data_IF_910890466414
#
_entry.id   IF_910890466414
#
_cell.length_a   1.000
_cell.length_b   1.000
_cell.length_c   1.000
_cell.angle_alpha   90.00
_cell.angle_beta   90.00
_cell.angle_gamma   90.00
#
_symmetry.space_group_name_H-M   'P 1'
#
loop_
_entity.id
_entity.type
_entity.pdbx_description
1 polymer ?
#
# COMPACT_ATOMS: atom_id res chain seq x y z
N UNK A 1 -6.16 -18.50 2.43
CA UNK A 1 -5.52 -19.72 2.03
C UNK A 1 -5.92 -20.87 2.12
N UNK A 2 -6.16 -21.79 3.71
CA UNK A 2 -6.39 -22.88 4.55
C UNK A 2 -7.66 -23.10 3.64
N UNK A 3 -8.60 -22.59 3.55
CA UNK A 3 -9.93 -22.72 2.94
C UNK A 3 -9.62 -22.98 1.23
N UNK A 4 -9.22 -22.21 0.75
CA UNK A 4 -8.94 -22.31 -0.59
C UNK A 4 -8.22 -23.51 -1.34
N UNK A 5 -7.02 -24.01 -0.34
CA UNK A 5 -6.37 -25.50 -0.02
C UNK A 5 -7.72 -26.57 -0.57
N UNK A 6 -8.44 -26.13 0.33
CA UNK A 6 -9.46 -27.41 0.05
C UNK A 6 -10.88 -27.40 -0.90
N UNK A 7 -11.09 -26.18 -1.28
CA UNK A 7 -12.19 -25.87 -2.41
C UNK A 7 -11.08 -26.01 -4.01
N UNK A 8 -10.09 -26.30 -3.82
CA UNK A 8 -8.99 -26.26 -5.25
C UNK A 8 -8.51 -27.88 -4.76
N UNK A 9 -8.18 -28.49 -4.48
CA UNK A 9 -7.57 -29.81 -4.07
C UNK A 9 -6.26 -29.39 -4.14
N UNK A 10 -5.82 -28.52 -3.30
CA UNK A 10 -4.27 -28.17 -2.88
C UNK A 10 -3.77 -29.37 -2.28
N UNK A 11 -2.87 -29.75 -2.33
CA UNK A 11 -2.13 -30.43 -1.42
C UNK A 11 -1.03 -29.18 -0.27
N UNK A 12 -0.63 -30.54 0.86
CA UNK A 12 -0.19 -29.29 1.87
C UNK A 12 1.18 -28.56 1.46
N UNK A 13 1.21 -29.24 0.93
CA UNK A 13 3.19 -28.40 0.42
C UNK A 13 2.96 -27.62 -1.24
N UNK A 14 1.78 -27.59 -1.56
CA UNK A 14 1.75 -26.76 -2.87
C UNK A 14 1.83 -24.89 -2.63
N UNK A 15 2.53 -24.63 -3.29
CA UNK A 15 2.16 -23.15 -3.28
C UNK A 15 1.64 -22.64 -3.81
N UNK A 16 0.48 -21.82 -2.90
CA UNK A 16 -0.66 -21.55 -3.22
C UNK A 16 -0.94 -19.82 -3.25
N UNK A 17 0.48 -19.81 -2.65
CA UNK A 17 0.78 -17.67 -2.39
C UNK A 17 2.07 -16.95 -2.77
N UNK A 18 2.36 -16.22 -3.70
CA UNK A 18 2.95 -15.53 -4.70
C UNK A 18 2.97 -14.16 -4.08
N UNK A 19 4.41 -13.77 -3.92
CA UNK A 19 4.50 -12.42 -3.94
C UNK A 19 5.55 -11.28 -4.78
N UNK A 20 5.26 -10.39 -4.91
CA UNK A 20 5.95 -9.20 -6.25
C UNK A 20 6.32 -10.09 -6.99
N UNK A 21 7.49 -9.74 -8.05
CA UNK A 21 7.80 -10.18 -8.91
C UNK A 21 7.18 -11.63 -9.53
N UNK A 22 7.45 -12.58 -8.73
CA UNK A 22 6.49 -14.20 -8.89
C UNK A 22 5.07 -14.54 -8.79
N UNK A 23 4.21 -13.33 -7.96
CA UNK A 23 3.00 -12.98 -7.68
C UNK A 23 2.99 -12.86 -9.46
N UNK A 24 3.13 -11.56 -10.14
CA UNK A 24 3.01 -11.02 -11.25
C UNK A 24 3.14 -12.22 -12.48
N UNK A 25 4.39 -13.20 -12.36
CA UNK A 25 5.18 -14.10 -13.52
C UNK A 25 3.96 -15.28 -13.52
N UNK A 26 3.42 -15.45 -12.27
CA UNK A 26 2.20 -16.53 -12.02
C UNK A 26 1.06 -15.98 -12.37
N UNK A 27 0.62 -15.47 -12.10
CA UNK A 27 -0.39 -14.61 -13.04
C UNK A 27 -0.69 -14.25 -14.09
N UNK A 28 0.27 -13.89 -14.86
CA UNK A 28 0.63 -13.34 -16.15
C UNK A 28 0.67 -14.90 -16.98
N UNK A 29 1.01 -15.95 -16.52
CA UNK A 29 0.86 -16.86 -16.75
C UNK A 29 -0.61 -18.17 -17.00
N UNK A 30 -1.26 -18.42 -16.04
CA UNK A 30 -2.36 -19.07 -15.76
C UNK A 30 -3.25 -17.93 -14.39
N UNK A 31 -3.86 -16.74 -15.14
CA UNK A 31 -4.75 -15.86 -14.96
C UNK A 31 -6.04 -16.71 -14.38
N UNK A 32 -6.30 -17.63 -14.69
CA UNK A 32 -7.75 -18.10 -14.63
C UNK A 32 -7.33 -19.23 -13.09
N UNK A 33 -6.71 -19.14 -13.11
CA UNK A 33 -6.23 -20.13 -11.43
C UNK A 33 -6.10 -19.19 -10.40
N UNK A 34 -6.07 -18.18 -10.11
CA UNK A 34 -6.30 -17.18 -8.91
C UNK A 34 -6.23 -16.10 -9.04
N UNK A 35 -6.60 -15.22 -7.90
CA UNK A 35 -6.92 -13.92 -7.92
C UNK A 35 -5.37 -12.74 -7.69
N UNK A 36 -5.45 -12.17 -8.39
CA UNK A 36 -4.41 -10.84 -8.21
C UNK A 36 -4.65 -9.60 -7.50
N UNK A 37 -4.23 -9.51 -6.32
CA UNK A 37 -4.24 -8.48 -5.68
C UNK A 37 -3.25 -7.72 -5.73
N UNK A 38 -3.37 -6.25 -6.25
CA UNK A 38 -2.90 -4.85 -6.59
C UNK A 38 -3.27 -3.82 -5.35
N UNK A 39 -2.07 -3.29 -5.08
CA UNK A 39 -2.49 -1.94 -4.19
C UNK A 39 -3.20 -2.23 -3.29
N UNK A 40 -3.06 -3.15 -1.82
CA UNK A 40 -4.07 -3.46 -0.60
C UNK A 40 -4.61 -1.88 -0.10
N UNK A 41 -2.91 -1.08 -0.27
CA UNK A 41 -3.41 0.10 0.62
C UNK A 41 -4.63 0.96 -0.12
N UNK A 42 -4.82 1.08 -0.69
CA UNK A 42 -5.92 1.78 -1.29
C UNK A 42 -7.28 1.62 -1.12
N UNK A 43 -7.34 0.52 -0.27
CA UNK A 43 -8.81 0.35 0.21
C UNK A 43 -8.93 -0.20 1.65
N UNK A 44 -7.99 0.33 2.39
CA UNK A 44 -7.80 -0.01 3.90
C UNK A 44 -8.77 1.10 4.41
N UNK A 45 -9.02 2.51 4.07
CA UNK A 45 -9.76 3.22 4.79
C UNK A 45 -11.07 3.84 3.75
N UNK A 46 -11.25 2.78 2.95
CA UNK A 46 -12.75 2.86 2.13
C UNK A 46 -13.84 2.48 2.90
N UNK A 47 -14.83 3.55 2.85
CA UNK A 47 -16.04 3.32 2.86
C UNK A 47 -16.92 2.56 2.93
N UNK A 48 -17.75 2.27 3.77
CA UNK A 48 -19.07 1.49 3.81
C UNK A 48 -18.38 0.15 3.26
N UNK A 49 -17.50 -0.19 3.83
CA UNK A 49 -17.03 -1.64 3.84
C UNK A 49 -17.47 -2.72 4.91
N UNK A 50 -17.79 -3.78 4.35
CA UNK A 50 -18.66 -4.67 4.99
C UNK A 50 -17.57 -5.49 5.65
N UNK A 51 -17.93 -6.00 7.18
CA UNK A 51 -17.00 -6.91 7.92
C UNK A 51 -15.84 -8.13 7.23
N UNK A 52 -16.75 -8.99 6.08
CA UNK A 52 -16.15 -9.89 5.55
C UNK A 52 -14.99 -9.09 4.49
N UNK A 53 -14.82 -8.05 3.86
CA UNK A 53 -14.06 -6.78 3.27
C UNK A 53 -13.02 -6.96 4.12
N UNK A 54 -13.16 -6.07 5.56
CA UNK A 54 -12.03 -5.69 6.09
C UNK A 54 -11.18 -7.32 6.57
N UNK A 55 -12.27 -8.16 6.80
CA UNK A 55 -11.37 -9.38 7.09
C UNK A 55 -10.50 -9.99 6.14
N UNK A 56 -10.79 -9.43 4.87
CA UNK A 56 -10.37 -9.80 3.35
C UNK A 56 -8.78 -9.10 3.42
N UNK A 57 -9.27 -8.27 3.86
CA UNK A 57 -7.88 -7.05 3.56
C UNK A 57 -6.83 -7.50 4.82
N UNK A 58 -7.16 -7.80 6.05
CA UNK A 58 -6.59 -7.76 7.10
C UNK A 58 -5.76 -9.40 6.97
N UNK A 59 -6.15 -10.36 6.39
CA UNK A 59 -5.64 -11.44 5.73
C UNK A 59 -3.99 -11.15 5.12
N UNK A 60 -4.56 -10.74 3.74
CA UNK A 60 -4.12 -10.34 3.06
C UNK A 60 -2.88 -9.16 3.17
N UNK A 61 -2.83 -8.03 3.99
CA UNK A 61 -2.03 -7.28 4.73
C UNK A 61 -1.39 -7.85 5.66
N UNK A 62 -1.97 -8.89 6.25
CA UNK A 62 -1.19 -10.16 7.33
C UNK A 62 -0.35 -11.00 6.20
N UNK A 63 -0.69 -11.84 5.66
CA UNK A 63 0.16 -12.38 4.52
C UNK A 63 1.52 -11.82 4.33
N UNK A 64 1.43 -10.37 3.84
CA UNK A 64 2.44 -9.51 3.00
C UNK A 64 3.45 -9.05 4.11
N UNK A 65 2.95 -8.95 5.26
CA UNK A 65 3.88 -8.59 6.44
C UNK A 65 4.27 -10.23 6.98
N UNK A 66 3.82 -11.27 6.66
CA UNK A 66 4.51 -12.56 7.30
C UNK A 66 5.64 -12.25 6.14
N UNK A 67 5.45 -12.42 5.29
CA UNK A 67 6.60 -12.68 4.11
C UNK A 67 7.67 -11.44 4.13
N UNK A 68 7.64 -10.45 4.33
CA UNK A 68 9.06 -9.40 4.43
C UNK A 68 9.30 -9.80 5.61
N UNK A 69 8.33 -9.78 6.78
CA UNK A 69 9.13 -10.32 8.40
C UNK A 69 10.05 -11.18 8.04
N UNK A 70 9.49 -12.15 7.47
CA UNK A 70 10.64 -13.86 6.95
C UNK A 70 11.60 -13.69 6.27
N UNK A 71 11.07 -12.42 5.41
CA UNK A 71 12.57 -12.57 4.28
C UNK A 71 13.38 -11.72 5.30
N UNK A 72 13.27 -11.08 5.87
CA UNK A 72 14.36 -9.93 6.58
C UNK A 72 14.82 -10.52 8.06
N UNK A 73 14.18 -11.67 8.18
CA UNK A 73 14.71 -12.39 9.33
C UNK A 73 15.84 -13.36 9.09
N UNK A 74 15.26 -14.07 7.73
CA UNK A 74 16.30 -14.66 7.08
C UNK A 74 17.49 -14.22 6.85
N UNK A 75 17.41 -12.87 6.09
CA UNK A 75 18.62 -11.76 5.51
C UNK A 75 19.24 -11.45 7.06
N UNK A 76 18.89 -11.24 8.14
CA UNK A 76 19.50 -10.57 9.18
C UNK A 76 19.76 -11.44 10.08
N UNK A 77 19.13 -12.53 10.34
CA UNK A 77 19.69 -13.52 11.13
C UNK A 77 19.28 -13.29 12.79
N UNK A 78 18.48 -12.12 12.76
CA UNK A 78 17.73 -12.19 14.01
C UNK A 78 16.08 -11.92 13.83
N UNK A 79 15.38 -12.00 15.07
CA UNK A 79 13.94 -12.25 15.34
C UNK A 79 13.50 -10.76 15.54
N UNK A 80 12.68 -9.95 14.56
CA UNK A 80 11.89 -9.59 14.10
C UNK A 80 10.80 -8.96 15.12
N UNK A 81 10.57 -8.24 16.02
CA UNK A 81 9.60 -8.00 16.99
C UNK A 81 8.85 -6.92 17.22
N UNK A 82 9.63 -6.00 16.23
CA UNK A 82 8.90 -4.76 16.37
C UNK A 82 9.44 -4.15 15.09
N UNK A 83 7.93 -2.94 14.58
CA UNK A 83 7.65 -2.27 13.22
C UNK A 83 7.59 -0.93 13.76
N UNK A 84 7.91 -0.12 12.48
CA UNK A 84 7.27 0.96 11.93
C UNK A 84 6.51 0.80 10.67
N UNK A 85 5.46 1.27 10.34
CA UNK A 85 4.50 1.22 9.53
C UNK A 85 4.01 2.84 9.06
N UNK A 86 5.00 2.87 7.97
CA UNK A 86 4.62 3.96 7.23
C UNK A 86 3.34 4.22 6.87
N UNK A 87 2.50 5.28 7.46
CA UNK A 87 0.94 5.98 6.99
C UNK A 87 0.68 6.93 6.15
N UNK A 88 -0.09 7.40 5.25
CA UNK A 88 -0.45 8.85 4.62
C UNK A 88 -0.77 9.22 5.75
N UNK A 89 -0.98 11.12 5.91
CA UNK A 89 -1.69 11.70 6.89
C UNK A 89 -3.08 10.90 6.96
N UNK A 90 -3.99 11.24 5.56
CA UNK A 90 -4.97 10.40 5.25
C UNK A 90 -5.04 9.34 4.55
N UNK A 91 -5.83 8.34 5.19
CA UNK A 91 -6.53 7.04 4.54
C UNK A 91 -7.32 7.57 3.38
N UNK A 92 -7.47 7.12 2.39
CA UNK A 92 -8.99 7.22 1.47
C UNK A 92 -10.42 7.34 1.54
N UNK A 93 -11.29 8.13 2.44
CA UNK A 93 -12.57 7.10 2.59
C UNK A 93 -13.45 8.63 2.52
N UNK A 94 -14.69 8.29 2.57
CA UNK A 94 -15.47 9.54 2.64
C UNK A 94 -15.69 10.94 4.28
N UNK A 95 -15.14 10.22 5.47
CA UNK A 95 -14.95 10.61 6.38
C UNK A 95 -13.35 10.10 6.84
N UNK A 96 -12.71 10.89 6.93
CA UNK A 96 -10.92 11.00 7.38
C UNK A 96 -10.61 10.21 8.60
N UNK A 97 -11.16 10.98 9.59
CA UNK A 97 -11.24 10.40 10.71
C UNK A 97 -11.65 8.65 10.86
N UNK A 98 -12.91 8.29 10.30
CA UNK A 98 -13.09 6.56 10.89
C UNK A 98 -12.38 6.26 9.92
N UNK A 99 -11.81 6.93 8.63
CA UNK A 99 -11.18 5.92 7.74
C UNK A 99 -9.90 5.76 7.87
N UNK A 100 -9.31 6.99 8.66
CA UNK A 100 -7.95 6.61 9.94
C UNK A 100 -7.92 5.54 10.35
N UNK A 101 -9.53 5.68 11.14
CA UNK A 101 -9.08 4.40 12.24
C UNK A 101 -9.41 3.16 11.73
N UNK A 102 -9.86 3.04 10.98
CA UNK A 102 -10.51 1.50 10.20
C UNK A 102 -9.06 1.03 9.78
N UNK A 103 -8.33 1.96 9.11
CA UNK A 103 -7.10 1.66 7.99
C UNK A 103 -5.73 1.06 9.01
N UNK A 104 -6.16 1.81 10.33
CA UNK A 104 -4.99 1.65 11.48
C UNK A 104 -5.61 0.65 11.70
N UNK A 105 -6.51 -0.10 12.04
CA UNK A 105 -7.00 -0.82 12.86
C UNK A 105 -6.97 -1.98 12.57
N UNK A 106 -6.56 -2.32 11.13
CA UNK A 106 -6.59 -3.64 10.26
C UNK A 106 -5.14 -3.58 9.91
N UNK A 107 -4.25 -2.93 9.77
CA UNK A 107 -2.55 -2.85 9.78
C UNK A 107 -2.43 -3.03 11.59
N UNK A 108 -2.50 -2.44 12.16
CA UNK A 108 -2.49 -2.72 13.74
C UNK A 108 -2.71 -5.11 13.84
N UNK A 109 -4.07 -4.63 13.66
CA UNK A 109 -3.93 -6.52 13.40
C UNK A 109 -3.50 -7.18 13.10
N UNK A 110 -3.10 -7.16 11.50
CA UNK A 110 -2.25 -7.79 10.52
C UNK A 110 -0.78 -7.48 10.80
N UNK A 111 -0.22 -6.85 11.40
CA UNK A 111 1.09 -6.57 12.02
C UNK A 111 1.35 -7.48 13.21
N UNK A 112 0.72 -7.82 14.48
CA UNK A 112 0.11 -8.26 15.22
C UNK A 112 0.30 -9.76 14.81
N UNK A 113 -0.84 -10.37 13.80
CA UNK A 113 -1.11 -11.71 13.34
C UNK A 113 0.32 -11.98 12.49
N UNK A 114 0.95 -10.97 12.09
CA UNK A 114 2.16 -11.55 11.49
C UNK A 114 3.29 -11.54 12.43
N UNK A 115 3.24 -11.48 13.76
CA UNK A 115 4.32 -11.90 13.96
C UNK A 115 5.02 -10.65 15.25
N UNK A 116 4.42 -9.88 14.71
CA UNK A 116 5.19 -8.56 15.50
C UNK A 116 4.67 -7.76 16.85
N UNK A 117 5.54 -7.76 18.59
CA UNK A 117 4.85 -7.80 19.48
C UNK A 117 4.43 -5.91 19.42
N UNK A 118 5.87 -5.16 18.83
CA UNK A 118 5.16 -3.60 18.75
C UNK A 118 5.07 -2.76 17.37
N UNK A 119 3.95 -1.99 17.30
CA UNK A 119 3.62 -1.90 15.89
C UNK A 119 3.86 -0.17 16.50
N UNK A 120 4.50 0.47 15.85
CA UNK A 120 3.99 1.96 15.44
C UNK A 120 3.83 2.42 14.12
N UNK A 121 3.79 3.95 14.01
CA UNK A 121 3.21 4.47 13.15
C UNK A 121 3.43 5.66 12.47
N UNK A 122 4.73 5.67 11.43
CA UNK A 122 5.23 7.02 10.59
C UNK A 122 4.29 7.51 9.58
N UNK A 123 4.62 8.94 9.50
CA UNK A 123 3.50 9.68 8.11
C UNK A 123 4.40 9.76 7.55
N UNK A 124 3.94 9.03 6.44
CA UNK A 124 4.87 8.74 4.99
C UNK A 124 5.82 10.16 4.64
N UNK A 125 5.33 11.76 4.69
CA UNK A 125 6.01 12.55 4.67
C UNK A 125 7.08 13.06 5.38
N UNK A 126 6.88 12.42 6.84
CA UNK A 126 7.86 12.42 7.72
C UNK A 126 8.85 11.40 6.88
N UNK A 127 8.26 10.00 7.23
CA UNK A 127 9.56 8.87 6.72
C UNK A 127 10.50 9.43 5.43
N UNK A 128 9.97 10.20 4.39
CA UNK A 128 10.59 10.29 3.15
C UNK A 128 11.24 11.48 3.26
N UNK A 129 10.93 12.37 4.23
CA UNK A 129 11.87 13.75 4.56
C UNK A 129 13.11 13.50 5.86
N UNK A 130 13.49 12.41 6.41
CA UNK A 130 14.20 11.79 7.23
C UNK A 130 15.73 11.86 6.91
N UNK A 131 16.13 11.65 5.64
CA UNK A 131 17.14 11.71 5.07
C UNK A 131 17.39 13.29 4.36
N UNK A 132 16.61 13.84 3.95
CA UNK A 132 16.50 15.30 3.84
C UNK A 132 16.85 16.12 4.77
N UNK A 133 16.22 16.09 6.28
CA UNK A 133 16.10 16.74 7.64
C UNK A 133 17.91 16.28 8.16
N UNK A 134 18.42 15.16 7.99
CA UNK A 134 19.67 15.29 8.72
C UNK A 134 20.93 16.12 8.15
N UNK A 135 20.52 16.52 7.04
CA UNK A 135 21.71 17.04 6.48
C UNK A 135 20.95 19.08 6.58
N UNK A 136 20.05 19.28 7.22
CA UNK A 136 19.88 20.74 7.44
C UNK A 136 20.58 21.33 8.45
N UNK A 137 20.70 22.43 8.77
CA UNK A 137 22.12 23.02 9.33
C UNK A 137 20.95 24.39 10.28
N UNK A 138 20.15 24.60 9.58
CA UNK A 138 18.67 25.19 10.09
C UNK A 138 17.39 24.64 10.10
N UNK A 139 16.61 25.11 10.63
CA UNK A 139 15.20 25.31 10.87
C UNK A 139 14.41 25.57 9.31
N UNK A 140 13.53 25.10 8.83
CA UNK A 140 12.69 25.46 7.16
C UNK A 140 11.34 24.68 7.13
N UNK A 141 10.68 25.36 6.63
CA UNK A 141 9.53 25.12 5.76
C UNK A 141 9.86 24.01 4.49
N UNK A 142 9.29 22.51 4.70
CA UNK A 142 9.81 22.05 3.49
C UNK A 142 8.51 21.34 3.21
N UNK A 143 8.16 21.51 1.51
CA UNK A 143 7.14 20.97 0.88
C UNK A 143 7.58 19.48 0.08
N UNK A 144 6.72 18.39 0.99
CA UNK A 144 7.13 16.99 0.40
C UNK A 144 6.04 17.11 -0.12
N UNK A 145 6.78 16.32 -1.86
CA UNK A 145 5.32 15.73 -2.36
C UNK A 145 6.04 14.40 -3.08
N UNK A 146 4.80 13.34 -2.60
CA UNK A 146 5.06 12.23 -2.41
C UNK A 146 4.14 11.72 -3.72
N UNK A 147 4.71 10.93 -4.86
CA UNK A 147 4.22 10.19 -6.14
C UNK A 147 4.01 9.25 -6.11
N UNK A 148 3.33 8.26 -5.67
CA UNK A 148 3.52 6.71 -5.36
C UNK A 148 2.11 6.12 -6.84
N UNK A 149 2.10 4.59 -6.92
CA UNK A 149 1.29 4.39 -7.99
C UNK A 149 -0.19 4.80 -8.02
N UNK A 150 -1.02 4.99 -6.81
CA UNK A 150 -2.09 5.18 -6.48
C UNK A 150 -2.68 6.77 -6.03
N UNK A 151 -1.66 7.32 -5.20
CA UNK A 151 -1.66 8.58 -5.18
C UNK A 151 -0.63 9.50 -4.92
N UNK A 152 -0.65 10.01 -5.01
CA UNK A 152 -0.25 11.95 -4.77
C UNK A 152 -0.50 12.52 -3.45
N UNK A 153 0.57 12.52 -2.88
CA UNK A 153 0.25 13.52 -1.28
C UNK A 153 1.37 14.39 -1.41
N UNK A 154 0.90 15.88 -0.92
CA UNK A 154 1.83 16.73 -0.48
C UNK A 154 1.64 17.31 0.89
N UNK A 155 2.86 17.62 1.39
CA UNK A 155 2.60 18.05 2.93
C UNK A 155 3.80 18.94 3.01
N UNK A 156 3.36 20.43 3.60
CA UNK A 156 4.18 21.44 4.12
C UNK A 156 4.40 20.98 5.77
N UNK A 157 5.73 21.01 5.89
CA UNK A 157 6.13 20.19 6.98
C UNK A 157 7.20 20.98 7.56
N UNK A 158 7.23 21.53 8.68
CA UNK A 158 8.87 21.78 9.52
C UNK A 158 9.87 21.02 9.74
N UNK A 159 11.11 21.01 9.26
CA UNK A 159 12.31 20.37 9.32
C UNK A 159 13.54 21.20 9.86
N UNK A 160 14.58 20.43 10.38
CA UNK A 160 15.23 20.53 10.87
C UNK A 160 16.00 20.53 12.14
N UNK A 161 16.90 20.83 12.65
CA UNK A 161 17.36 20.39 14.12
C UNK A 161 16.87 20.45 15.24
N UNK A 162 15.81 21.53 15.34
CA UNK A 162 14.84 21.48 16.57
C UNK A 162 13.82 20.26 16.12
N UNK A 163 13.33 19.73 15.02
CA UNK A 163 12.17 18.77 14.94
C UNK A 163 12.44 17.43 14.49
N UNK A 164 14.13 16.95 14.20
CA UNK A 164 14.72 15.96 13.92
C UNK A 164 14.71 14.45 15.33
N UNK A 165 14.78 15.29 16.18
CA UNK A 165 14.63 13.89 17.63
C UNK A 165 13.06 14.19 18.55
N UNK A 166 11.76 14.85 18.09
CA UNK A 166 11.01 14.54 18.56
C UNK A 166 10.08 13.51 18.05
N UNK A 167 9.74 12.81 18.89
CA UNK A 167 8.90 11.40 18.50
C UNK A 167 7.68 11.88 17.96
N UNK A 168 7.01 12.70 18.65
CA UNK A 168 5.55 13.44 18.01
C UNK A 168 6.17 14.22 17.00
N UNK A 169 5.60 14.51 15.61
CA UNK A 169 5.88 15.60 14.61
C UNK A 169 4.61 15.99 14.13
N UNK A 170 3.30 15.74 14.70
CA UNK A 170 1.99 15.91 14.17
C UNK A 170 1.74 17.39 13.96
N UNK A 171 2.18 18.32 15.28
CA UNK A 171 2.10 19.56 15.16
C UNK A 171 3.17 20.42 13.73
N UNK A 172 4.39 19.24 13.48
CA UNK A 172 5.04 20.01 12.56
C UNK A 172 4.55 19.97 11.03
N UNK A 173 3.15 19.48 11.04
CA UNK A 173 2.68 19.51 9.67
C UNK A 173 1.99 21.16 9.16
N UNK A 174 2.27 21.55 8.58
CA UNK A 174 1.57 23.18 8.44
C UNK A 174 0.59 23.06 7.30
N UNK A 175 0.21 21.88 6.45
CA UNK A 175 -0.37 21.73 6.24
C UNK A 175 -0.29 20.48 5.07
N UNK A 176 -1.17 19.73 4.61
CA UNK A 176 -1.47 18.51 3.59
C UNK A 176 -2.67 18.18 3.01
N UNK A 177 -2.21 17.89 1.77
CA UNK A 177 -3.71 17.61 0.49
C UNK A 177 -3.12 15.99 0.04
N UNK A 178 -3.85 15.03 -0.35
CA UNK A 178 -3.78 13.96 -1.14
C UNK A 178 -4.83 14.14 -2.43
N UNK A 179 -4.49 12.91 -3.53
CA UNK A 179 -5.26 12.77 -4.43
C UNK A 179 -4.80 11.50 -4.97
N UNK A 180 -6.13 10.89 -5.30
CA UNK A 180 -6.46 9.51 -5.93
C UNK A 180 -5.78 9.34 -7.15
N UNK A 181 -4.97 9.90 -7.46
CA UNK A 181 -4.08 9.62 -8.44
C UNK A 181 -2.76 9.80 -8.59
N UNK A 182 -2.00 8.36 -9.62
CA UNK A 182 -0.70 8.05 -8.66
C UNK A 182 -0.12 7.50 -10.47
N UNK A 183 0.96 7.02 -10.03
CA UNK A 183 1.67 6.41 -11.42
C UNK A 183 0.63 5.37 -12.27
N UNK A 184 0.00 4.52 -11.86
CA UNK A 184 -0.97 3.68 -12.40
C UNK A 184 -2.28 3.85 -13.25
N UNK A 185 -2.37 5.42 -12.72
CA UNK A 185 -3.66 6.13 -13.45
C UNK A 185 -2.65 7.09 -14.87
N UNK A 186 -1.66 7.72 -14.83
CA UNK A 186 -0.37 8.27 -15.82
C UNK A 186 -0.46 6.57 -16.81
N UNK A 187 -0.36 5.33 -16.17
CA UNK A 187 0.04 4.41 -17.31
C UNK A 187 -0.99 3.79 -17.82
N UNK A 188 -2.72 4.05 -17.11
CA UNK A 188 -3.78 3.46 -17.89
C UNK A 188 -4.31 5.16 -18.74
N UNK A 189 -3.50 5.88 -18.83
CA UNK A 189 -4.01 6.98 -19.69
C UNK A 189 -3.34 6.72 -20.94
N UNK A 190 -1.98 6.44 -20.76
CA UNK A 190 -1.28 6.34 -21.52
C UNK A 190 -1.24 5.05 -22.40
N UNK A 191 -1.48 4.40 -21.92
CA UNK A 191 -2.16 3.12 -22.48
C UNK A 191 -3.47 3.34 -23.42
N UNK A 192 -4.49 3.64 -23.11
CA UNK A 192 -6.03 4.34 -23.33
C UNK A 192 -5.55 4.85 -24.68
N UNK A 193 -4.61 5.80 -24.80
CA UNK A 193 -4.55 6.99 -25.43
C UNK A 193 -3.53 6.35 -26.55
N UNK A 194 -2.56 5.62 -26.45
CA UNK A 194 -0.98 5.47 -27.58
C UNK A 194 -1.22 4.02 -27.86
N UNK A 195 -2.23 3.02 -26.83
CA UNK A 195 -1.59 1.35 -27.24
C UNK A 195 -2.90 0.79 -27.62
N UNK A 196 -3.92 1.05 -26.70
CA UNK A 196 -5.13 0.24 -27.04
C UNK A 196 -5.86 0.79 -28.18
N UNK A 197 -5.95 2.07 -29.15
CA UNK A 197 -6.42 2.35 -30.47
C UNK A 197 -5.54 0.99 -31.48
N UNK A 198 -4.34 0.55 -31.17
CA UNK A 198 -3.81 -0.20 -32.10
C UNK A 198 -4.20 -1.68 -31.77
N UNK A 199 -4.95 -2.06 -30.48
CA UNK A 199 -5.50 -3.52 -30.58
C UNK A 199 -6.83 -2.76 -31.08
N UNK A 200 -7.50 -2.50 -31.28
CA UNK A 200 -9.27 -1.93 -31.69
C UNK A 200 -9.64 -1.06 -30.51
N UNK A 201 -8.96 -0.69 -29.70
CA UNK A 201 -10.26 0.15 -28.80
C UNK A 201 -10.73 1.11 -29.77
N UNK A 202 -12.28 1.49 -29.72
CA UNK A 202 -13.39 2.84 -29.77
C UNK A 202 -13.39 2.15 -31.60
N UNK A 203 -12.91 0.88 -31.84
CA UNK A 203 -13.41 0.67 -33.38
C UNK A 203 -14.26 -0.48 -33.21
N UNK A 204 -15.62 -0.50 -34.01
CA UNK A 204 -16.34 -0.98 -34.35
C UNK A 204 -16.48 -2.69 -34.76
N UNK A 205 -16.83 -3.28 -34.21
CA UNK A 205 -16.90 -4.87 -34.59
C UNK A 205 -17.58 -4.60 -35.87
N UNK A 206 -17.34 -5.98 -37.16
CA UNK A 206 -18.46 -5.83 -38.38
C UNK A 206 -20.01 -6.41 -37.49
N UNK A 207 -19.72 -6.68 -36.44
CA UNK A 207 -21.31 -6.80 -36.15
C UNK A 207 -21.90 -5.35 -35.57
N UNK A 208 -21.35 -4.37 -35.89
CA UNK A 208 -22.06 -2.92 -35.58
C UNK A 208 -21.66 -2.50 -33.77
N UNK A 209 -21.16 -3.69 -32.72
CA UNK A 209 -20.97 -3.54 -31.82
C UNK A 209 -19.64 -2.98 -31.22
N UNK A 210 -19.13 -2.34 -30.38
CA UNK A 210 -18.32 -1.47 -29.55
C UNK A 210 -17.58 -2.60 -29.14
N UNK A 211 -16.05 -2.80 -29.96
CA UNK A 211 -14.86 -3.26 -29.44
C UNK A 211 -14.56 -2.70 -28.27
#
# INVERSE_FOLDING_TARGET
ARRFRVEEDYGADDQVLFFGREAFSEYSQFPEDGSFVKSPKSFLGGSGLRSEHIAFFEDIVTLMMQNVKKASERSLGVDLRHTVIGRPVNFQGINAEESNQQALSILSIAARRAGFESVEFQFEPIAAGLDFERNLDKDQTVLVVDIGGGTSDCAMVRMGPSYRDRLDRTEDFLSYTGERVGGNDLDIQLAGRQIMPLFGMGAELKTGLPM
#
